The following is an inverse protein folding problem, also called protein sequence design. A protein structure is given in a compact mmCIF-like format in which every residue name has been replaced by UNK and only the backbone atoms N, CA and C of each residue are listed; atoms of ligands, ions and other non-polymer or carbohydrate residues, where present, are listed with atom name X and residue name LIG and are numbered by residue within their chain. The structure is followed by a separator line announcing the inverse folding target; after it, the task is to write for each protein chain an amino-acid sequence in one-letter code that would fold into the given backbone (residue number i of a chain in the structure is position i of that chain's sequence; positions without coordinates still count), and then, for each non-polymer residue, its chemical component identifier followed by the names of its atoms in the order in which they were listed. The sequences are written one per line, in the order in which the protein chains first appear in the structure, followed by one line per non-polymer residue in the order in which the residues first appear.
data_IF_353235984162
#
_entry.id   IF_353235984162
#
_cell.length_a   1.000
_cell.length_b   1.000
_cell.length_c   1.000
_cell.angle_alpha   90.00
_cell.angle_beta   90.00
_cell.angle_gamma   90.00
#
_symmetry.space_group_name_H-M   'P 1'
#
loop_
_entity.id
_entity.type
_entity.pdbx_description
1 polymer ?
#
# COMPACT_ATOMS: atom_id res chain seq x y z
N UNK A 1 -10.52 18.35 -19.59
CA UNK A 1 -11.71 18.49 -19.42
C UNK A 1 -12.25 19.58 -18.68
N UNK A 2 -13.16 20.26 -18.06
CA UNK A 2 -13.42 21.46 -17.22
C UNK A 2 -13.75 20.66 -16.27
N UNK A 3 -13.18 20.90 -15.04
CA UNK A 3 -13.74 20.32 -13.68
C UNK A 3 -14.58 21.24 -13.04
N UNK A 4 -15.20 20.23 -12.14
CA UNK A 4 -16.46 20.34 -11.33
C UNK A 4 -16.46 21.70 -10.90
N UNK A 5 -17.17 22.71 -10.35
CA UNK A 5 -17.22 23.68 -9.27
C UNK A 5 -16.86 23.44 -8.17
N UNK A 6 -17.62 22.62 -7.95
CA UNK A 6 -17.07 21.73 -6.18
C UNK A 6 -18.12 20.19 -6.37
N UNK A 7 -16.66 19.33 -6.01
CA UNK A 7 -16.68 18.00 -5.64
C UNK A 7 -16.89 17.38 -4.86
N UNK A 8 -16.76 18.18 -3.42
CA UNK A 8 -17.10 17.88 -2.27
C UNK A 8 -18.17 17.56 -1.62
N UNK A 9 -19.27 18.19 -2.08
CA UNK A 9 -20.57 18.25 -1.48
C UNK A 9 -21.13 16.45 -1.56
N UNK A 10 -20.52 15.59 -2.71
CA UNK A 10 -21.23 14.60 -2.54
C UNK A 10 -20.25 14.01 -1.91
N UNK A 11 -19.36 14.11 -1.14
CA UNK A 11 -18.09 13.43 0.28
C UNK A 11 -18.56 13.91 0.92
N UNK A 12 -19.44 14.87 1.62
CA UNK A 12 -20.22 14.96 3.10
C UNK A 12 -19.57 14.15 4.09
N UNK A 13 -19.79 12.89 4.42
CA UNK A 13 -19.77 11.99 5.39
C UNK A 13 -18.44 12.06 5.66
N UNK A 14 -17.19 12.30 4.44
CA UNK A 14 -15.77 12.13 4.50
C UNK A 14 -14.99 13.71 4.78
N UNK A 15 -15.13 14.06 5.84
CA UNK A 15 -14.50 15.79 5.86
C UNK A 15 -13.45 16.00 6.22
N UNK A 16 -12.52 14.75 6.25
CA UNK A 16 -11.15 14.89 6.65
C UNK A 16 -10.69 14.40 5.10
N UNK A 17 -10.89 13.33 4.82
CA UNK A 17 -10.63 12.88 3.30
C UNK A 17 -10.60 13.93 2.12
N UNK A 18 -11.63 14.73 2.58
CA UNK A 18 -12.08 16.05 1.68
C UNK A 18 -11.53 16.65 1.41
N UNK A 19 -11.38 17.18 2.78
CA UNK A 19 -10.09 18.75 3.16
C UNK A 19 -8.52 17.96 2.87
N UNK A 20 -7.95 16.87 3.07
CA UNK A 20 -6.60 16.36 2.63
C UNK A 20 -6.48 16.79 1.28
N UNK A 21 -7.65 15.74 0.39
CA UNK A 21 -7.38 15.74 -0.99
C UNK A 21 -7.57 16.83 -1.66
N UNK A 22 -7.96 17.77 -0.95
CA UNK A 22 -8.47 19.85 -1.36
C UNK A 22 -7.18 20.38 -1.10
N UNK A 23 -6.34 20.21 -0.38
CA UNK A 23 -5.27 21.07 0.33
C UNK A 23 -4.12 20.24 -0.71
N UNK A 24 -3.38 21.56 -1.92
CA UNK A 24 -2.36 21.59 -2.69
C UNK A 24 -2.81 20.32 -4.10
N UNK A 25 -1.82 19.39 -4.26
CA UNK A 25 -1.58 18.39 -5.46
C UNK A 25 -2.51 17.46 -5.83
N UNK A 26 -3.27 16.89 -4.54
CA UNK A 26 -3.54 15.39 -4.05
C UNK A 26 -4.31 15.26 -5.06
N UNK A 27 -5.50 15.92 -5.93
CA UNK A 27 -6.41 15.37 -6.72
C UNK A 27 -6.46 15.95 -7.84
N UNK A 28 -6.70 15.81 -9.13
CA UNK A 28 -7.12 16.75 -10.56
C UNK A 28 -8.00 16.29 -10.59
N UNK A 29 -8.67 17.53 -10.92
CA UNK A 29 -10.13 17.59 -11.67
C UNK A 29 -10.15 17.70 -12.92
N UNK A 30 -9.17 18.02 -14.00
CA UNK A 30 -9.27 18.89 -15.25
C UNK A 30 -8.65 17.54 -16.60
N UNK A 31 -8.32 16.62 -16.09
CA UNK A 31 -8.29 15.43 -16.50
C UNK A 31 -8.44 14.19 -16.08
N UNK A 32 -8.31 13.42 -17.08
CA UNK A 32 -8.22 11.54 -16.57
C UNK A 32 -7.68 10.80 -17.94
N UNK A 33 -7.02 9.34 -16.89
CA UNK A 33 -5.97 8.35 -18.27
C UNK A 33 -7.82 7.39 -18.62
N UNK A 34 -7.89 7.28 -20.10
CA UNK A 34 -8.67 6.36 -20.37
C UNK A 34 -7.64 5.26 -21.15
N UNK A 35 -8.22 4.09 -20.84
CA UNK A 35 -7.80 2.65 -21.10
C UNK A 35 -8.77 2.12 -21.93
N UNK A 36 -8.72 1.08 -22.83
CA UNK A 36 -9.39 0.04 -23.39
C UNK A 36 -9.64 -1.19 -22.27
N UNK A 37 -11.24 -1.54 -22.58
CA UNK A 37 -10.70 -3.13 -21.59
C UNK A 37 -9.99 -3.91 -21.57
N UNK A 38 -9.32 -4.34 -23.04
CA UNK A 38 -7.97 -5.28 -22.85
C UNK A 38 -7.14 -4.27 -22.12
N UNK A 39 -6.87 -3.21 -21.83
CA UNK A 39 -5.87 -2.49 -21.12
C UNK A 39 -5.66 -2.75 -19.62
N UNK A 40 -7.62 -2.49 -18.93
CA UNK A 40 -7.74 -2.64 -17.56
C UNK A 40 -7.30 -4.41 -17.27
N UNK A 41 -8.11 -5.39 -18.29
CA UNK A 41 -7.76 -6.96 -18.45
C UNK A 41 -6.48 -7.30 -17.97
N UNK A 42 -5.59 -6.81 -18.85
CA UNK A 42 -4.16 -6.30 -18.72
C UNK A 42 -3.63 -6.28 -17.32
N UNK A 43 -3.96 -5.48 -17.05
CA UNK A 43 -3.63 -4.78 -15.84
C UNK A 43 -3.93 -5.58 -14.44
N UNK A 44 -5.26 -6.06 -14.54
CA UNK A 44 -6.09 -6.96 -13.45
C UNK A 44 -5.40 -8.06 -13.46
N UNK A 45 -4.95 -9.06 -14.44
CA UNK A 45 -4.22 -10.41 -14.50
C UNK A 45 -3.22 -10.28 -13.85
N UNK A 46 -2.18 -8.94 -14.32
CA UNK A 46 -0.65 -8.92 -13.88
C UNK A 46 -0.63 -8.77 -12.71
N UNK A 47 -1.27 -7.78 -11.90
CA UNK A 47 -1.29 -7.75 -10.52
C UNK A 47 -1.97 -9.06 -9.96
N UNK A 48 -2.95 -9.60 -10.40
CA UNK A 48 -3.22 -10.59 -9.35
C UNK A 48 -2.10 -11.75 -9.54
N UNK A 49 -1.30 -11.55 -10.87
CA UNK A 49 -0.25 -13.15 -11.08
C UNK A 49 0.83 -12.38 -9.88
N UNK A 50 0.89 -10.96 -10.10
CA UNK A 50 2.42 -10.35 -8.77
C UNK A 50 2.00 -10.51 -7.62
N UNK A 51 0.95 -10.80 -7.10
CA UNK A 51 0.17 -11.05 -5.86
C UNK A 51 0.16 -12.19 -5.67
N UNK A 52 0.13 -13.25 -6.23
CA UNK A 52 0.69 -14.63 -5.81
C UNK A 52 2.40 -14.43 -5.61
N UNK A 53 2.91 -13.82 -6.63
CA UNK A 53 4.04 -14.04 -6.56
C UNK A 53 4.83 -13.42 -5.64
N UNK A 54 4.57 -12.13 -5.38
CA UNK A 54 4.77 -12.15 -3.96
C UNK A 54 4.54 -12.67 -2.61
N UNK A 55 3.48 -13.20 -2.50
CA UNK A 55 3.57 -14.26 -1.15
C UNK A 55 3.86 -15.42 -1.17
N UNK A 56 4.70 -15.75 -2.76
CA UNK A 56 5.99 -16.76 -2.83
C UNK A 56 6.82 -16.11 -2.07
N UNK A 57 7.74 -15.24 -2.81
CA UNK A 57 8.32 -14.59 -2.30
C UNK A 57 8.32 -14.21 -0.65
N UNK A 58 7.38 -13.70 -0.10
CA UNK A 58 7.37 -13.53 1.35
C UNK A 58 8.19 -14.77 2.04
N UNK A 59 7.05 -16.39 1.71
CA UNK A 59 7.29 -17.69 1.84
C UNK A 59 8.81 -18.02 2.06
N UNK A 60 9.17 -17.75 0.88
CA UNK A 60 10.46 -17.88 0.62
C UNK A 60 12.17 -17.33 1.34
N UNK A 61 11.52 -15.83 2.07
CA UNK A 61 12.12 -15.14 3.08
C UNK A 61 12.17 -15.72 4.50
N UNK A 62 10.58 -16.28 4.52
CA UNK A 62 10.33 -16.78 5.98
C UNK A 62 10.90 -18.11 6.12
N UNK A 63 11.41 -18.90 5.03
CA UNK A 63 11.08 -20.88 4.95
C UNK A 63 13.40 -20.25 4.97
N UNK A 64 13.99 -19.37 4.41
CA UNK A 64 15.57 -19.42 4.43
C UNK A 64 16.04 -18.33 5.61
N UNK A 65 14.71 -17.79 6.24
CA UNK A 65 15.93 -17.05 7.22
C UNK A 65 16.38 -15.77 6.56
N UNK A 66 16.30 -15.00 5.58
CA UNK A 66 16.32 -14.37 4.64
C UNK A 66 16.23 -12.91 5.53
N UNK A 67 15.70 -12.64 6.52
CA UNK A 67 15.30 -11.04 7.21
C UNK A 67 16.54 -9.97 7.38
N UNK A 68 17.53 -10.70 7.48
CA UNK A 68 19.05 -10.11 7.42
C UNK A 68 18.71 -9.05 6.40
N UNK A 69 18.99 -9.94 5.03
CA UNK A 69 18.89 -9.06 3.90
C UNK A 69 17.79 -7.65 3.42
N UNK A 70 16.68 -8.12 4.46
CA UNK A 70 15.71 -7.65 4.48
C UNK A 70 15.88 -6.33 5.14
N UNK A 71 16.99 -6.09 5.76
CA UNK A 71 17.33 -4.93 6.88
C UNK A 71 16.89 -5.33 8.09
N UNK A 72 15.76 -6.29 8.20
CA UNK A 72 14.82 -6.85 9.59
C UNK A 72 16.04 -7.50 10.71
N UNK A 73 16.21 -7.06 11.81
CA UNK A 73 17.07 -7.55 12.44
C UNK A 73 16.51 -8.23 14.30
N UNK A 74 17.72 -8.65 15.06
CA UNK A 74 17.18 -9.05 16.63
C UNK A 74 15.72 -8.95 16.95
N UNK A 75 15.26 -8.41 18.14
CA UNK A 75 13.53 -9.11 18.51
C UNK A 75 12.67 -8.92 17.02
N UNK A 76 12.74 -7.84 16.09
CA UNK A 76 11.22 -8.05 15.49
C UNK A 76 11.46 -9.61 13.95
N UNK A 77 12.70 -10.12 14.15
CA UNK A 77 12.59 -11.39 13.77
C UNK A 77 11.65 -12.19 14.09
N UNK A 78 11.82 -12.74 15.27
CA UNK A 78 11.30 -13.55 16.13
C UNK A 78 9.79 -12.91 16.75
N UNK A 79 9.49 -11.61 16.22
CA UNK A 79 8.14 -11.22 16.29
C UNK A 79 7.64 -11.40 15.21
N UNK A 80 8.07 -11.40 13.78
CA UNK A 80 7.51 -11.98 12.77
C UNK A 80 7.56 -13.34 12.38
N UNK A 81 7.99 -14.25 12.49
CA UNK A 81 8.60 -15.46 12.72
C UNK A 81 7.22 -16.18 13.77
N UNK A 82 6.80 -15.61 14.47
CA UNK A 82 5.78 -15.94 15.49
C UNK A 82 4.32 -15.32 14.96
N UNK A 83 4.31 -14.25 14.56
CA UNK A 83 2.91 -13.50 13.91
C UNK A 83 2.59 -14.55 12.65
N UNK A 84 3.68 -14.91 11.57
CA UNK A 84 3.24 -15.65 10.51
C UNK A 84 3.58 -17.15 10.85
N UNK A 85 3.63 -17.77 12.07
CA UNK A 85 3.75 -19.17 12.42
C UNK A 85 2.24 -18.85 13.02
N UNK A 86 1.57 -17.93 14.16
CA UNK A 86 0.27 -17.91 14.44
C UNK A 86 -1.01 -18.09 13.27
N UNK A 87 -0.87 -17.50 12.39
CA UNK A 87 -1.63 -17.09 10.98
C UNK A 87 -1.67 -18.14 10.21
N UNK A 88 -0.54 -19.21 9.76
CA UNK A 88 -0.34 -20.53 9.64
C UNK A 88 -1.42 -21.62 10.87
N UNK A 89 -0.73 -21.79 11.57
CA UNK A 89 -1.34 -22.19 12.72
C UNK A 89 -3.06 -22.21 12.88
N UNK A 90 -3.56 -20.79 12.57
CA UNK A 90 -5.28 -20.58 13.01
C UNK A 90 -5.89 -21.26 11.90
N UNK A 91 -5.02 -22.14 10.94
CA UNK A 91 -5.54 -22.51 9.86
C UNK A 91 -6.25 -21.41 8.80
N UNK A 92 -5.66 -20.29 9.10
CA UNK A 92 -5.89 -18.97 7.99
C UNK A 92 -5.10 -18.83 6.75
N UNK A 93 -4.62 -19.97 6.61
CA UNK A 93 -3.53 -20.05 5.26
C UNK A 93 -4.43 -19.52 4.07
N UNK A 94 -4.59 -18.77 3.71
CA UNK A 94 -4.43 -17.69 2.54
C UNK A 94 -3.54 -17.18 2.16
N UNK A 95 -2.52 -17.78 1.29
CA UNK A 95 -1.59 -17.28 0.86
C UNK A 95 -1.63 -15.80 0.32
N UNK A 96 -2.56 -15.73 -0.04
CA UNK A 96 -3.27 -14.40 -0.87
C UNK A 96 -3.30 -13.66 0.32
N UNK A 97 -4.10 -13.55 1.41
CA UNK A 97 -4.68 -12.32 2.14
C UNK A 97 -3.31 -11.38 2.68
N UNK A 98 -2.68 -10.37 2.61
CA UNK A 98 -2.10 -9.87 2.99
C UNK A 98 -2.82 -8.91 3.46
N UNK A 99 -3.58 -8.81 5.20
CA UNK A 99 -4.52 -7.85 5.83
C UNK A 99 -5.89 -7.66 5.08
N UNK A 100 -5.88 -6.51 5.39
CA UNK A 100 -7.43 -5.76 4.52
C UNK A 100 -7.01 -5.13 3.14
N UNK A 101 -6.12 -4.41 2.39
CA UNK A 101 -6.09 -4.62 1.30
C UNK A 101 -4.44 -4.51 1.12
N UNK A 102 -3.99 -4.31 -0.08
CA UNK A 102 -2.86 -4.09 -0.39
C UNK A 102 -2.41 -3.54 -1.78
N UNK A 103 -1.70 -2.44 -1.96
CA UNK A 103 -1.60 -1.80 -3.01
C UNK A 103 0.07 -2.11 -3.80
N UNK A 104 -0.49 -2.55 -5.09
CA UNK A 104 1.03 -2.50 -5.78
C UNK A 104 1.16 -1.18 -6.59
N UNK A 105 2.70 -0.84 -6.99
CA UNK A 105 2.89 0.55 -7.58
C UNK A 105 3.66 -0.10 -8.72
N UNK A 106 2.76 0.27 -10.50
CA UNK A 106 3.36 -0.39 -11.38
C UNK A 106 3.58 0.79 -12.20
N UNK A 107 4.57 0.58 -13.18
CA UNK A 107 5.19 1.34 -14.35
C UNK A 107 4.45 0.64 -15.86
N UNK A 108 3.86 1.64 -16.06
CA UNK A 108 3.07 0.90 -17.49
C UNK A 108 3.23 1.74 -18.76
N UNK A 109 3.47 1.27 -19.59
CA UNK A 109 3.79 2.11 -21.09
C UNK A 109 2.88 2.76 -21.34
N UNK A 110 1.46 2.51 -21.48
CA UNK A 110 0.45 2.92 -22.04
C UNK A 110 0.07 1.94 -23.05
N UNK A 111 0.63 0.99 -23.86
CA UNK A 111 0.25 -0.23 -24.52
C UNK A 111 0.01 -1.51 -23.65
N UNK A 112 1.59 -2.33 -23.53
CA UNK A 112 1.39 -3.50 -23.07
C UNK A 112 2.94 -4.25 -22.26
N UNK A 113 3.15 -3.14 -21.61
CA UNK A 113 4.57 -3.69 -20.37
C UNK A 113 3.73 -2.92 -19.22
N UNK A 114 3.57 -3.63 -18.56
CA UNK A 114 3.77 -3.17 -16.83
C UNK A 114 4.83 -4.30 -16.25
N UNK A 115 5.47 -3.17 -15.26
CA UNK A 115 6.27 -3.78 -14.61
C UNK A 115 6.28 -3.34 -12.99
N UNK A 116 6.55 -4.34 -12.05
CA UNK A 116 6.32 -3.81 -10.74
C UNK A 116 7.64 -2.96 -10.00
N UNK A 117 6.94 -1.62 -9.65
CA UNK A 117 7.60 -0.71 -9.07
C UNK A 117 7.72 -0.97 -7.44
N UNK A 118 7.08 -1.31 -6.29
CA UNK A 118 7.22 -1.92 -5.41
C UNK A 118 5.40 -2.04 -5.06
N UNK A 119 5.54 -2.41 -3.80
CA UNK A 119 3.98 -3.06 -2.81
C UNK A 119 3.93 -2.62 -1.70
N UNK A 120 3.25 -2.45 -1.29
CA UNK A 120 2.50 -2.01 0.24
C UNK A 120 1.01 -2.58 0.86
N UNK A 121 1.37 -3.31 1.57
CA UNK A 121 0.21 -4.60 2.71
C UNK A 121 -0.13 -3.71 3.98
N UNK A 122 0.95 -2.49 4.04
CA UNK A 122 1.28 -2.46 5.27
C UNK A 122 -0.05 -0.92 6.42
N UNK A 123 0.20 -0.75 5.05
CA UNK A 123 -1.05 0.86 5.30
C UNK A 123 -1.64 0.72 3.67
N UNK A 124 -2.78 1.81 3.71
CA UNK A 124 -4.12 1.73 2.78
C UNK A 124 -3.78 3.58 2.68
N UNK A 125 -2.95 3.76 2.46
CA UNK A 125 -2.59 5.41 2.12
C UNK A 125 -3.37 5.68 0.61
N UNK A 126 -3.92 6.49 0.22
CA UNK A 126 -4.76 6.46 -1.23
C UNK A 126 -5.72 5.97 -1.43
N UNK A 127 -6.48 4.98 -0.45
CA UNK A 127 -7.19 3.81 -1.36
C UNK A 127 -8.95 4.84 -0.97
N UNK A 128 -9.07 5.13 0.04
CA UNK A 128 -10.10 6.59 0.04
C UNK A 128 -10.33 7.43 -1.49
N UNK A 129 -9.09 7.81 -1.77
CA UNK A 129 -9.25 8.83 -3.23
C UNK A 129 -9.36 7.58 -3.93
N UNK A 130 -8.71 6.93 -4.51
CA UNK A 130 -8.69 5.19 -5.44
C UNK A 130 -10.32 4.41 -5.73
N UNK A 131 -11.32 4.33 -4.21
CA UNK A 131 -12.28 4.19 -4.51
C UNK A 131 -13.31 5.30 -4.03
N UNK A 132 -13.47 6.26 -3.30
CA UNK A 132 -14.65 6.76 -3.42
C UNK A 132 -14.84 8.38 -4.41
N UNK A 133 -13.46 9.01 -3.96
CA UNK A 133 -13.16 10.38 -5.08
C UNK A 133 -13.36 10.10 -6.30
N UNK A 134 -12.70 9.02 -6.94
CA UNK A 134 -12.45 8.63 -8.58
C UNK A 134 -14.33 7.95 -8.83
N UNK A 135 -14.63 7.44 -7.96
CA UNK A 135 -16.48 7.22 -8.44
C UNK A 135 -17.05 8.28 -8.55
N UNK A 136 -16.56 8.86 -7.33
CA UNK A 136 -18.01 9.96 -7.69
C UNK A 136 -17.63 11.08 -8.59
N UNK A 137 -16.30 11.39 -8.77
CA UNK A 137 -15.80 12.35 -10.19
C UNK A 137 -16.45 11.57 -11.65
N UNK A 138 -16.44 10.45 -11.76
CA UNK A 138 -16.99 9.27 -12.66
C UNK A 138 -18.45 9.41 -12.84
N UNK A 139 -19.02 9.24 -11.94
CA UNK A 139 -20.65 9.53 -11.41
C UNK A 139 -21.01 10.99 -11.89
N UNK A 140 -20.21 11.79 -12.05
CA UNK A 140 -20.44 13.37 -12.42
C UNK A 140 -20.14 13.89 -13.72
N UNK A 141 -18.68 13.43 -14.29
CA UNK A 141 -18.61 13.88 -15.42
C UNK A 141 -18.31 13.04 -16.54
N UNK A 142 -18.66 11.57 -16.48
CA UNK A 142 -18.52 10.84 -17.18
C UNK A 142 -19.12 9.45 -17.03
N UNK A 143 -20.37 9.41 -17.02
CA UNK A 143 -21.56 8.53 -16.24
C UNK A 143 -21.18 7.03 -17.24
N UNK A 144 -21.33 7.43 -19.02
CA UNK A 144 -21.28 6.71 -19.96
C UNK A 144 -20.07 5.90 -19.78
N UNK A 145 -18.78 5.76 -19.07
CA UNK A 145 -17.79 5.52 -19.32
C UNK A 145 -17.88 4.50 -17.79
N UNK A 146 -17.07 3.72 -18.20
CA UNK A 146 -17.04 2.23 -16.58
C UNK A 146 -15.30 2.72 -15.84
N UNK A 147 -15.59 2.14 -14.85
CA UNK A 147 -14.24 2.57 -14.41
C UNK A 147 -13.68 1.34 -13.06
N UNK A 148 -12.12 0.69 -13.51
CA UNK A 148 -12.05 -0.39 -12.65
C UNK A 148 -12.05 -0.02 -11.33
N UNK A 149 -12.96 -0.07 -10.29
CA UNK A 149 -13.13 0.18 -8.92
C UNK A 149 -14.50 -0.62 -8.34
N UNK A 150 -13.71 -1.71 -8.14
CA UNK A 150 -15.04 -2.60 -6.77
C UNK A 150 -14.49 -2.28 -5.44
N UNK A 151 -13.37 -1.60 -4.74
CA UNK A 151 -12.71 -1.78 -4.17
C UNK A 151 -14.08 -1.24 -2.71
N UNK A 152 -15.04 -0.76 -2.86
CA UNK A 152 -15.75 0.13 -1.31
C UNK A 152 -16.07 -1.32 -1.37
N UNK A 153 -17.21 -2.11 -1.99
CA UNK A 153 -17.73 -2.98 -2.10
C UNK A 153 -16.72 -4.42 -1.40
N UNK A 154 -15.66 -4.70 -2.36
CA UNK A 154 -15.28 -5.52 -1.61
C UNK A 154 -13.77 -5.55 -0.49
N UNK A 155 -13.84 -4.25 0.06
CA UNK A 155 -13.89 -3.74 1.35
C UNK A 155 -14.11 -4.05 2.43
N UNK A 156 -15.93 -3.73 2.44
CA UNK A 156 -17.00 -4.05 3.21
C UNK A 156 -16.98 -5.97 3.27
N UNK A 157 -17.20 -6.41 2.41
CA UNK A 157 -16.77 -8.10 2.13
C UNK A 157 -15.31 -8.40 3.36
N UNK A 158 -14.66 -7.63 2.51
CA UNK A 158 -13.22 -8.05 3.60
C UNK A 158 -13.22 -8.13 5.05
N UNK A 159 -14.07 -6.94 5.39
CA UNK A 159 -14.11 -6.35 6.83
C UNK A 159 -15.06 -7.68 7.37
N UNK A 160 -16.21 -8.14 6.61
CA UNK A 160 -17.13 -9.25 7.12
C UNK A 160 -16.00 -10.50 7.72
N UNK A 161 -15.62 -10.83 6.70
CA UNK A 161 -14.58 -12.02 6.30
C UNK A 161 -13.36 -11.94 7.93
N UNK A 162 -12.64 -11.14 7.96
CA UNK A 162 -11.84 -10.33 9.01
C UNK A 162 -12.59 -10.64 10.10
N UNK A 163 -13.86 -9.93 10.29
CA UNK A 163 -14.15 -10.34 11.57
C UNK A 163 -14.91 -12.14 11.99
N UNK A 164 -14.94 -12.60 10.92
CA UNK A 164 -15.56 -14.37 11.42
C UNK A 164 -14.51 -14.81 12.12
N UNK A 165 -12.78 -14.34 11.66
CA UNK A 165 -11.97 -15.06 12.31
C UNK A 165 -11.48 -14.06 13.64
N UNK A 166 -11.76 -13.07 14.29
CA UNK A 166 -11.52 -12.06 15.47
C UNK A 166 -12.21 -12.42 16.84
N UNK A 167 -11.48 -12.87 17.97
CA UNK A 167 -12.62 -12.94 19.41
C UNK A 167 -12.92 -11.05 19.23
N UNK A 168 -13.89 -11.14 19.58
CA UNK A 168 -15.05 -9.83 20.00
C UNK A 168 -14.99 -9.24 18.53
N UNK A 169 -15.90 -9.67 17.70
CA UNK A 169 -16.60 -9.67 16.65
C UNK A 169 -17.86 -8.60 16.91
N UNK A 170 -17.45 -7.41 17.37
CA UNK A 170 -18.22 -6.08 17.04
C UNK A 170 -17.26 -5.08 17.07
N UNK A 171 -16.32 -4.91 17.43
CA UNK A 171 -15.42 -4.20 17.53
C UNK A 171 -14.45 -3.47 17.30
N UNK A 172 -13.59 -2.46 16.08
CA UNK A 172 -12.67 -2.18 15.79
C UNK A 172 -12.07 -0.76 16.09
N UNK A 173 -10.61 -0.70 16.47
CA UNK A 173 -9.98 0.12 17.21
C UNK A 173 -9.50 1.11 15.85
N UNK A 174 -9.66 1.97 15.08
CA UNK A 174 -8.81 2.24 14.43
C UNK A 174 -8.01 3.58 14.39
N UNK A 175 -6.59 3.46 14.23
CA UNK A 175 -5.73 4.50 14.46
C UNK A 175 -4.38 4.91 13.97
N UNK A 176 -4.18 6.21 13.64
CA UNK A 176 -2.49 6.74 13.00
C UNK A 176 -2.13 7.92 13.90
N UNK A 177 -0.64 7.90 13.82
CA UNK A 177 -0.39 9.08 14.45
C UNK A 177 -1.00 10.49 13.88
N UNK A 178 -1.36 11.43 15.09
CA UNK A 178 -1.65 12.23 14.61
C UNK A 178 -0.72 14.04 15.21
N UNK A 179 -1.15 15.14 14.74
CA UNK A 179 -1.79 15.12 13.54
C UNK A 179 -1.92 14.91 12.00
N UNK A 180 -2.63 13.98 11.02
CA UNK A 180 -2.02 14.02 10.14
C UNK A 180 -3.28 13.47 9.17
N UNK A 181 -3.93 15.07 8.88
CA UNK A 181 -5.31 14.92 8.13
C UNK A 181 -5.48 14.38 6.97
N UNK A 182 -4.68 13.62 5.89
CA UNK A 182 -4.17 12.73 5.11
C UNK A 182 -4.50 10.87 5.89
N UNK A 183 -3.84 10.56 6.68
CA UNK A 183 -4.33 9.58 7.07
C UNK A 183 -5.67 9.69 8.23
N UNK A 184 -5.95 10.19 8.91
CA UNK A 184 -7.41 10.49 9.41
C UNK A 184 -8.40 10.75 8.46
N UNK A 185 -8.26 11.14 7.33
CA UNK A 185 -9.83 10.90 6.32
C UNK A 185 -9.88 9.77 6.00
N UNK A 186 -8.40 8.91 5.73
CA UNK A 186 -8.19 7.44 5.46
C UNK A 186 -9.25 6.34 6.45
N UNK A 187 -8.94 6.77 7.40
CA UNK A 187 -9.72 6.12 8.88
C UNK A 187 -11.13 6.45 8.85
N UNK A 188 -11.40 7.30 8.64
CA UNK A 188 -12.92 7.75 8.54
C UNK A 188 -13.41 7.01 7.37
N UNK A 189 -12.57 6.43 6.36
CA UNK A 189 -13.31 5.95 5.10
C UNK A 189 -13.08 4.86 6.09
N UNK A 190 -12.19 3.82 6.08
CA UNK A 190 -11.85 2.65 6.65
C UNK A 190 -13.03 1.90 7.81
N UNK A 191 -13.46 3.41 8.41
CA UNK A 191 -14.41 2.99 9.90
C UNK A 191 -15.60 2.88 9.18
N UNK A 192 -15.93 3.49 8.04
CA UNK A 192 -17.01 3.26 7.61
C UNK A 192 -18.07 2.79 6.49
N UNK A 193 -16.80 1.82 5.80
CA UNK A 193 -16.79 0.06 5.05
C UNK A 193 -16.47 -0.38 6.70
N UNK A 194 -15.87 -0.55 7.68
CA UNK A 194 -16.18 -2.13 8.73
C UNK A 194 -17.96 -1.77 9.32
N UNK A 195 -18.22 -0.47 9.63
CA UNK A 195 -19.34 -0.18 9.94
C UNK A 195 -20.81 -1.05 8.56
N UNK A 196 -20.38 -0.55 7.56
CA UNK A 196 -21.43 -1.22 6.87
C UNK A 196 -21.60 -2.94 6.55
N UNK A 197 -20.30 -3.18 7.04
CA UNK A 197 -19.89 -4.73 7.34
C UNK A 197 -20.53 -5.08 8.76
N UNK A 198 -21.16 -4.26 9.72
CA UNK A 198 -21.52 -4.49 11.25
C UNK A 198 -21.03 -4.51 11.80
N UNK A 199 -19.80 -3.95 11.61
CA UNK A 199 -18.58 -3.94 12.69
C UNK A 199 -18.66 -2.47 13.53
N UNK A 200 -18.70 -2.36 14.90
CA UNK A 200 -18.21 -1.13 15.66
C UNK A 200 -17.08 -0.49 15.57
N UNK A 201 -17.22 0.85 15.54
CA UNK A 201 -15.78 1.17 15.54
C UNK A 201 -15.49 2.69 16.16
N UNK A 202 -14.10 2.09 16.63
CA UNK A 202 -13.73 3.79 17.35
C UNK A 202 -12.20 4.09 16.90
N UNK A 203 -12.41 5.70 16.24
CA UNK A 203 -11.13 6.30 16.25
C UNK A 203 -10.17 6.87 17.21
N UNK A 204 -9.09 6.53 17.13
CA UNK A 204 -8.08 7.40 18.16
C UNK A 204 -6.96 7.50 17.57
N UNK A 205 -6.47 8.40 18.37
CA UNK A 205 -4.86 8.58 18.08
C UNK A 205 -3.82 7.83 18.67
N UNK A 206 -2.69 7.50 17.59
CA UNK A 206 -1.68 6.27 18.48
C UNK A 206 -1.27 6.97 19.21
N UNK A 207 -0.80 7.89 19.43
CA UNK A 207 -0.27 8.48 20.67
C UNK A 207 -0.95 8.16 21.95
N UNK A 208 -2.74 7.82 22.09
CA UNK A 208 -2.91 7.99 23.26
C UNK A 208 -3.25 6.28 23.65
N UNK A 209 -3.03 5.40 22.45
CA UNK A 209 -2.45 3.65 23.55
C UNK A 209 -1.90 3.80 24.45
N UNK A 210 -2.81 3.34 25.63
CA UNK A 210 -2.27 3.02 26.51
C UNK A 210 -1.74 1.53 26.88
N UNK A 211 -0.86 0.94 28.22
CA UNK A 211 -0.87 -0.20 28.44
C UNK A 211 -0.80 0.19 29.86
N UNK A 212 -1.30 -1.42 30.43
CA UNK A 212 -1.66 -1.73 32.31
C UNK A 212 -0.81 -2.35 32.72
N UNK A 213 -0.58 -2.90 31.53
CA UNK A 213 0.45 -3.91 32.48
C UNK A 213 0.90 -5.29 31.95
N UNK A 214 -0.25 -5.29 31.32
CA UNK A 214 -1.12 -6.82 30.63
C UNK A 214 -1.96 -6.50 29.32
N UNK A 215 -2.71 -5.34 29.13
CA UNK A 215 -3.24 -5.27 27.95
C UNK A 215 -2.54 -3.57 27.47
N UNK A 216 -3.88 -3.38 26.33
CA UNK A 216 -3.32 -1.89 25.34
C UNK A 216 -4.85 -1.72 25.80
N UNK A 217 -5.25 -0.34 26.11
CA UNK A 217 -5.91 0.39 26.43
C UNK A 217 -6.53 1.61 25.68
N UNK A 218 -7.61 1.96 25.46
CA UNK A 218 -7.94 3.29 24.58
C UNK A 218 -7.57 4.48 25.55
N UNK A 219 -7.94 5.84 25.02
CA UNK A 219 -8.40 7.02 25.32
C UNK A 219 -9.49 7.12 27.08
N UNK A 220 -10.42 5.81 26.88
CA UNK A 220 -11.47 5.35 28.48
C UNK A 220 -10.80 4.61 28.41
N UNK A 221 -9.50 4.10 28.87
CA UNK A 221 -9.15 2.81 29.40
C UNK A 221 -9.40 1.49 29.26
N UNK A 222 -10.57 0.96 28.20
CA UNK A 222 -11.05 0.14 27.97
C UNK A 222 -10.03 -1.14 26.91
N UNK A 223 -10.19 -2.13 26.92
CA UNK A 223 -9.15 -2.77 26.51
C UNK A 223 -9.54 -3.22 24.86
N UNK A 224 -8.15 -2.66 24.18
CA UNK A 224 -7.95 -2.97 22.91
C UNK A 224 -7.84 -4.42 22.36
N UNK A 225 -9.00 -5.48 22.02
CA UNK A 225 -8.77 -6.37 21.46
C UNK A 225 -8.46 -6.46 19.47
N UNK A 226 -8.79 -5.70 19.03
CA UNK A 226 -8.42 -5.32 17.44
C UNK A 226 -8.13 -4.04 17.26
N UNK A 227 -7.15 -3.74 16.07
CA UNK A 227 -6.56 -2.80 16.38
C UNK A 227 -6.30 -2.53 14.53
N UNK A 228 -6.91 -1.60 13.81
CA UNK A 228 -6.22 -1.75 12.40
C UNK A 228 -5.70 -0.07 12.65
N UNK A 229 -3.94 -0.36 11.95
CA UNK A 229 -3.34 1.27 12.02
C UNK A 229 -3.51 1.36 10.89
N UNK A 230 -3.18 2.61 10.62
CA UNK A 230 -2.44 3.31 9.63
C UNK A 230 -1.00 4.02 9.98
N UNK A 231 -0.18 3.16 10.52
CA UNK A 231 1.45 3.44 10.58
C UNK A 231 2.22 2.32 10.48
N UNK A 232 3.31 2.54 9.73
CA UNK A 232 4.22 1.57 9.09
C UNK A 232 4.59 0.96 10.34
N UNK A 233 5.11 -0.57 9.54
CA UNK A 233 5.65 -1.15 10.76
C UNK A 233 6.59 -0.95 11.28
N UNK A 234 7.56 -0.24 10.31
CA UNK A 234 8.85 0.31 10.45
C UNK A 234 9.25 1.44 11.56
N UNK A 235 7.99 2.27 11.20
CA UNK A 235 8.68 3.20 11.88
C UNK A 235 8.16 2.72 13.82
N UNK A 236 7.26 1.03 14.12
CA UNK A 236 7.07 0.74 15.15
C UNK A 236 8.36 -0.24 15.38
N UNK A 237 9.04 -0.75 14.91
CA UNK A 237 9.85 -1.66 15.06
C UNK A 237 11.09 -1.19 15.85
N UNK A 238 11.04 -0.23 16.43
CA UNK A 238 12.11 -0.36 17.67
C UNK A 238 11.08 0.46 19.10
N UNK A 239 9.95 0.28 18.61
CA UNK A 239 9.00 0.64 19.74
C UNK A 239 9.20 0.10 20.69
N UNK A 240 8.94 0.49 22.35
CA UNK A 240 9.23 -0.63 23.46
C UNK A 240 7.03 -1.82 23.07
N UNK A 241 6.56 -1.11 22.48
CA UNK A 241 5.05 -1.60 22.19
C UNK A 241 5.17 -2.68 21.72
N UNK A 242 5.91 -2.73 20.47
CA UNK A 242 6.17 -4.53 19.76
C UNK A 242 6.14 -5.40 20.46
N UNK A 243 7.14 -5.39 21.65
CA UNK A 243 7.75 -6.14 22.73
C UNK A 243 6.36 -6.43 23.40
N UNK A 244 5.32 -5.48 23.39
CA UNK A 244 4.34 -6.25 24.29
C UNK A 244 2.71 -6.69 23.61
N UNK A 245 2.69 -6.43 21.96
CA UNK A 245 1.94 -6.97 21.29
C UNK A 245 1.42 -8.39 21.38
N UNK A 246 2.87 -9.30 21.50
CA UNK A 246 2.59 -10.93 21.59
C UNK A 246 1.98 -11.21 23.19
N UNK A 247 2.16 -9.65 24.17
CA UNK A 247 1.20 -10.72 25.39
C UNK A 247 -0.12 -9.59 25.71
N UNK A 248 0.03 -8.46 25.17
CA UNK A 248 -1.26 -7.98 24.96
C UNK A 248 -2.66 -8.66 24.49
N UNK A 249 -2.41 -9.18 23.85
CA UNK A 249 -3.68 -10.46 23.50
C UNK A 249 -4.75 -9.24 22.27
N UNK A 250 -3.93 -8.21 21.64
CA UNK A 250 -4.60 -7.26 20.94
C UNK A 250 -4.15 -7.64 19.65
N UNK A 251 -5.30 -8.15 18.53
CA UNK A 251 -5.07 -8.64 16.52
C UNK A 251 -4.73 -7.15 16.49
N UNK A 252 -3.91 -7.08 15.45
CA UNK A 252 -3.38 -5.86 14.62
C UNK A 252 -3.23 -6.44 12.96
N UNK A 253 -4.37 -5.35 12.70
CA UNK A 253 -4.62 -4.98 11.36
C UNK A 253 -3.88 -4.10 10.79
N UNK A 254 -2.66 -4.06 9.89
CA UNK A 254 -2.13 -5.28 9.08
C UNK A 254 -1.60 -6.59 9.75
N UNK A 255 -1.08 -7.62 10.23
CA UNK A 255 -0.76 -8.28 10.63
C UNK A 255 0.95 -7.89 10.66
N UNK A 256 1.55 -8.28 11.74
CA UNK A 256 3.13 -7.75 11.32
C UNK A 256 3.71 -8.30 10.14
N UNK A 257 3.52 -9.76 9.90
CA UNK A 257 4.59 -10.18 8.57
C UNK A 257 3.68 -9.45 6.89
N UNK A 258 2.79 -8.45 7.09
CA UNK A 258 2.80 -7.66 6.21
C UNK A 258 3.79 -6.40 6.14
N UNK A 259 4.40 -6.67 7.38
CA UNK A 259 5.94 -5.56 6.77
C UNK A 259 6.94 -6.14 5.66
N UNK A 260 7.17 -7.89 6.19
CA UNK A 260 7.41 -7.93 5.11
C UNK A 260 7.24 -7.69 3.43
N UNK A 261 6.11 -7.71 3.13
CA UNK A 261 5.06 -7.89 1.73
C UNK A 261 5.33 -6.46 1.70
N UNK A 262 5.57 -5.27 2.38
CA UNK A 262 6.11 -3.60 1.80
C UNK A 262 7.15 -3.25 1.88
N UNK A 263 8.61 -4.42 2.59
CA UNK A 263 9.68 -3.96 2.07
C UNK A 263 10.63 -4.21 0.65
N UNK A 264 11.07 -3.03 0.41
CA UNK A 264 11.54 -2.92 -1.67
C UNK A 264 12.61 -4.15 -1.16
N UNK A 265 13.11 -4.58 -0.59
CA UNK A 265 14.21 -5.63 -0.96
C UNK A 265 13.53 -6.96 -1.23
N UNK A 266 11.91 -7.02 -0.82
CA UNK A 266 11.45 -7.97 -1.36
C UNK A 266 11.65 -8.12 -3.55
N UNK A 267 11.75 -6.45 -3.72
CA UNK A 267 12.25 -6.82 -5.52
C UNK A 267 13.01 -8.22 -5.89
N UNK A 268 14.14 -7.47 -5.09
CA UNK A 268 15.39 -8.55 -5.37
C UNK A 268 15.25 -10.40 -5.08
N UNK A 269 14.39 -10.90 -4.06
CA UNK A 269 13.80 -11.83 -3.79
C UNK A 269 12.93 -12.22 -4.83
N UNK A 270 11.90 -11.35 -5.46
CA UNK A 270 11.44 -11.69 -6.89
C UNK A 270 12.27 -11.84 -8.13
N UNK A 271 13.56 -10.93 -8.07
CA UNK A 271 14.07 -10.96 -9.45
C UNK A 271 14.65 -11.67 -9.38
N UNK A 272 15.25 -12.70 -8.08
CA UNK A 272 15.61 -14.08 -8.22
C UNK A 272 15.39 -15.32 -8.10
N UNK A 273 13.56 -15.71 -7.76
CA UNK A 273 12.60 -16.35 -8.06
C UNK A 273 12.20 -16.68 -9.63
N UNK A 274 12.30 -15.45 -9.93
CA UNK A 274 11.28 -15.19 -11.06
C UNK A 274 12.48 -14.59 -12.21
N UNK A 275 13.25 -15.33 -12.57
CA UNK A 275 13.98 -14.39 -13.50
C UNK A 275 14.30 -14.10 -14.47
N UNK A 276 14.05 -12.97 -15.55
CA UNK A 276 13.09 -12.52 -16.49
C UNK A 276 11.56 -12.51 -16.83
N UNK A 277 11.20 -12.62 -15.88
CA UNK A 277 9.91 -12.62 -16.04
C UNK A 277 9.44 -10.97 -16.50
N UNK A 278 8.51 -10.87 -17.52
CA UNK A 278 8.44 -9.72 -18.28
C UNK A 278 7.59 -8.72 -17.26
N UNK A 279 6.51 -9.04 -15.82
CA UNK A 279 6.45 -7.81 -15.74
C UNK A 279 7.21 -7.73 -14.17
N UNK A 280 8.59 -7.67 -14.23
CA UNK A 280 9.37 -7.82 -12.49
C UNK A 280 10.40 -6.46 -13.68
N UNK A 281 11.26 -5.91 -13.26
CA UNK A 281 11.92 -5.05 -13.08
C UNK A 281 13.13 -6.58 -12.68
N UNK A 282 14.92 -6.14 -13.41
CA UNK A 282 16.05 -6.83 -12.40
C UNK A 282 16.27 -5.95 -11.40
N UNK A 283 16.46 -6.60 -10.05
CA UNK A 283 16.47 -6.02 -9.00
C UNK A 283 17.79 -6.82 -7.81
N UNK A 284 18.37 -6.21 -7.18
CA UNK A 284 19.52 -6.71 -6.65
C UNK A 284 20.03 -6.09 -4.98
N UNK A 285 20.02 -6.59 -4.13
CA UNK A 285 20.29 -6.00 -2.94
C UNK A 285 22.17 -5.14 -3.42
N UNK A 286 23.12 -5.78 -3.82
CA UNK A 286 23.90 -5.34 -3.85
C UNK A 286 24.19 -4.95 -5.49
N UNK A 287 24.27 -3.43 -5.48
CA UNK A 287 24.37 -2.45 -6.98
C UNK A 287 24.86 -3.40 -8.15
N UNK A 288 25.95 -4.12 -7.79
CA UNK A 288 26.91 -4.44 -8.62
C UNK A 288 26.56 -5.52 -9.39
N UNK A 289 25.53 -6.42 -8.23
CA UNK A 289 25.24 -7.86 -8.37
C UNK A 289 23.97 -7.69 -10.03
N UNK A 290 23.27 -6.35 -9.93
CA UNK A 290 22.49 -6.08 -11.33
C UNK A 290 23.06 -6.22 -12.65
N UNK A 291 23.82 -5.91 -12.60
CA UNK A 291 24.91 -6.11 -14.23
C UNK A 291 24.31 -4.87 -14.90
N UNK A 292 24.88 -4.40 -16.26
CA UNK A 292 24.67 -3.36 -17.16
C UNK A 292 23.08 -3.01 -17.09
N UNK A 293 22.90 -1.85 -16.56
CA UNK A 293 21.82 -0.96 -17.13
C UNK A 293 21.90 0.60 -17.97
N UNK A 294 20.64 0.77 -18.06
CA UNK A 294 20.74 1.93 -18.91
C UNK A 294 20.04 3.10 -17.56
N UNK A 295 19.04 2.73 -17.00
CA UNK A 295 18.94 3.40 -16.18
C UNK A 295 18.63 2.39 -14.57
N UNK A 296 19.20 3.20 -13.46
CA UNK A 296 18.62 2.66 -12.09
C UNK A 296 18.14 3.27 -11.54
N UNK A 297 17.64 2.75 -10.57
CA UNK A 297 16.82 3.55 -9.45
C UNK A 297 17.35 2.31 -7.99
N UNK A 298 18.32 3.28 -7.29
CA UNK A 298 18.49 3.35 -5.69
C UNK A 298 17.28 3.56 -4.51
N UNK A 299 16.98 2.43 -3.79
CA UNK A 299 15.76 2.56 -3.06
C UNK A 299 16.13 2.14 -1.63
N UNK A 300 15.91 3.13 -0.81
CA UNK A 300 15.93 2.67 0.93
C UNK A 300 14.73 1.29 0.86
N UNK A 301 15.33 -0.02 1.91
CA UNK A 301 14.04 -1.18 2.04
C UNK A 301 13.11 -1.03 2.88
N UNK A 302 13.06 -0.05 3.64
CA UNK A 302 11.99 1.00 4.41
C UNK A 302 11.25 2.01 4.17
N UNK A 303 10.26 2.76 4.81
CA UNK A 303 9.42 4.42 3.91
C UNK A 303 8.59 4.25 2.82
N UNK A 304 7.95 2.96 2.72
CA UNK A 304 7.33 2.70 1.70
C UNK A 304 7.01 3.77 0.63
N UNK A 305 5.69 4.14 0.56
CA UNK A 305 6.24 5.35 -1.22
C UNK A 305 6.99 6.74 -0.91
N UNK A 306 7.35 6.59 0.35
CA UNK A 306 8.33 7.93 1.14
C UNK A 306 9.65 7.56 1.48
N UNK A 307 9.69 6.33 0.99
CA UNK A 307 11.80 5.70 0.75
C UNK A 307 12.48 6.75 0.18
N UNK A 308 13.60 6.40 0.76
CA UNK A 308 14.54 7.65 -0.11
C UNK A 308 15.09 6.96 -1.42
N UNK A 309 15.23 7.41 -2.23
CA UNK A 309 15.62 7.07 -3.48
C UNK A 309 16.73 7.84 -4.16
N UNK A 310 17.38 7.22 -5.32
CA UNK A 310 17.91 7.72 -6.12
C UNK A 310 18.22 7.38 -7.72
N UNK A 311 18.30 8.43 -8.61
CA UNK A 311 18.18 7.51 -9.98
C UNK A 311 19.20 7.81 -10.51
N UNK A 312 20.14 6.99 -11.01
CA UNK A 312 21.28 6.69 -11.80
C UNK A 312 21.09 6.79 -13.11
N UNK A 313 21.13 7.14 -14.22
CA UNK A 313 21.36 6.94 -15.50
C UNK A 313 22.77 6.98 -16.53
N UNK A 314 23.23 5.83 -16.90
CA UNK A 314 24.36 6.00 -18.02
C UNK A 314 25.37 6.62 -17.03
N UNK A 315 25.48 5.93 -15.77
CA UNK A 315 26.27 6.42 -14.28
C UNK A 315 26.37 7.91 -13.87
N UNK A 316 25.49 8.61 -14.50
CA UNK A 316 25.16 10.27 -13.78
C UNK A 316 24.01 9.92 -13.01
N UNK A 317 24.30 10.60 -12.30
CA UNK A 317 22.96 10.74 -11.06
C UNK A 317 22.39 11.66 -11.26
N UNK A 318 20.78 11.55 -12.18
CA UNK A 318 19.44 12.48 -12.39
C UNK A 318 18.65 12.89 -11.66
N UNK A 319 18.99 12.42 -10.33
CA UNK A 319 17.64 12.02 -9.67
C UNK A 319 18.29 11.95 -8.58
N UNK A 320 18.18 12.76 -6.91
CA UNK A 320 18.11 12.44 -5.78
C UNK A 320 17.26 13.21 -4.98
N UNK A 321 16.82 12.50 -3.73
CA UNK A 321 15.67 13.12 -3.16
C UNK A 321 16.18 13.93 -1.60
N UNK A 322 17.76 13.72 -1.33
CA UNK A 322 18.45 13.98 -0.71
C UNK A 322 18.96 13.33 0.50
N UNK A 323 17.95 12.23 0.78
CA UNK A 323 17.82 11.21 1.91
C UNK A 323 19.18 10.28 1.74
N UNK A 324 19.31 9.57 2.84
CA UNK A 324 20.01 8.45 3.34
C UNK A 324 19.56 7.20 2.77
N UNK A 325 19.72 6.96 1.84
CA UNK A 325 19.03 5.33 0.90
C UNK A 325 20.13 4.48 1.90
N UNK A 326 21.03 4.47 2.37
CA UNK A 326 21.58 3.18 2.66
C UNK A 326 21.28 3.11 4.34
N UNK A 327 20.66 3.53 4.96
CA UNK A 327 20.84 3.72 6.36
C UNK A 327 20.31 1.88 6.68
N UNK A 328 19.21 1.77 6.21
CA UNK A 328 18.72 0.47 6.53
C UNK A 328 18.73 -0.45 5.86
N UNK A 329 19.89 -0.34 4.74
CA UNK A 329 19.92 -1.00 3.07
C UNK A 329 19.21 -0.60 2.10
N UNK A 330 20.02 -1.21 0.99
CA UNK A 330 18.97 -0.54 -0.29
C UNK A 330 19.00 -1.75 -1.11
N UNK A 331 17.48 -1.52 -1.78
CA UNK A 331 17.26 -2.61 -3.03
C UNK A 331 18.01 -1.45 -4.14
N UNK A 332 18.68 -1.91 -5.66
CA UNK A 332 18.84 -1.53 -6.63
C UNK A 332 17.94 -2.38 -7.41
N UNK A 333 17.79 -1.42 -8.43
CA UNK A 333 16.50 -2.17 -9.71
C UNK A 333 16.54 -0.99 -11.08
N UNK A 334 16.93 -1.91 -12.14
CA UNK A 334 15.95 -1.85 -13.29
C UNK A 334 15.14 -0.64 -13.59
N UNK A 335 15.41 0.32 -13.81
CA UNK A 335 14.13 1.79 -14.37
C UNK A 335 13.38 1.52 -15.27
N UNK A 336 12.42 1.01 -15.51
CA UNK A 336 11.30 0.75 -16.67
C UNK A 336 11.25 1.80 -17.28
N UNK A 337 11.03 1.79 -18.56
CA UNK A 337 10.30 2.77 -18.90
C UNK A 337 8.68 2.77 -19.24
N UNK A 338 8.32 4.05 -18.03
CA UNK A 338 6.87 4.14 -18.17
C UNK A 338 6.20 5.05 -18.48
N UNK A 339 4.72 5.37 -18.41
CA UNK A 339 4.18 6.28 -19.44
C UNK A 339 5.32 7.69 -18.92
N UNK A 340 5.33 8.57 -20.15
CA UNK A 340 5.48 9.56 -20.08
C UNK A 340 5.11 10.69 -21.00
N UNK A 341 4.68 11.94 -20.44
CA UNK A 341 3.94 12.58 -21.55
C UNK A 341 4.70 14.40 -21.15
N UNK A 342 5.76 14.53 -22.07
CA UNK A 342 6.67 15.97 -21.88
C UNK A 342 7.21 15.73 -20.19
N UNK A 343 7.46 16.47 -19.15
CA UNK A 343 8.10 16.04 -17.75
C UNK A 343 6.99 15.47 -17.00
N UNK A 344 5.65 15.09 -17.52
CA UNK A 344 5.05 14.42 -16.38
C UNK A 344 5.10 12.47 -16.39
N UNK A 345 4.83 11.85 -15.29
CA UNK A 345 5.12 10.68 -15.36
C UNK A 345 4.11 10.06 -14.59
N UNK A 346 3.61 8.92 -15.17
CA UNK A 346 2.34 8.49 -14.26
C UNK A 346 2.80 7.61 -13.87
N UNK A 347 2.41 6.68 -12.99
CA UNK A 347 1.94 5.17 -12.45
C UNK A 347 1.00 4.63 -11.84
N UNK A 348 0.71 3.51 -12.18
CA UNK A 348 -0.72 2.78 -11.49
C UNK A 348 -0.48 2.46 -10.18
N UNK A 349 -1.34 2.69 -9.52
CA UNK A 349 -1.58 1.66 -8.15
C UNK A 349 -2.92 1.14 -8.12
N UNK A 350 -2.56 0.08 -8.40
CA UNK A 350 -3.09 -1.67 -8.51
C UNK A 350 -4.02 -1.81 -6.87
N UNK A 351 -4.67 -2.08 -6.57
CA UNK A 351 -5.23 -2.14 -5.29
C UNK A 351 -5.71 -4.01 -5.30
N UNK A 352 -5.56 -4.19 -4.27
CA UNK A 352 -5.87 -6.28 -3.60
C UNK A 352 -6.59 -6.03 -3.15
N UNK A 353 -7.63 -6.64 -2.64
CA UNK A 353 -8.31 -6.82 -1.29
C UNK A 353 -8.79 -8.25 -1.62
N UNK A 354 -8.57 -8.68 -0.24
CA UNK A 354 -8.58 -10.01 -0.41
C UNK A 354 -7.28 -10.53 -0.89
N UNK A 355 -7.83 -11.59 -2.34
CA UNK A 355 -7.17 -12.05 -2.93
C UNK A 355 -6.69 -11.90 -4.56
N UNK A 356 -7.49 -10.49 -4.37
CA UNK A 356 -7.67 -9.80 -6.01
C UNK A 356 -7.25 -8.26 -6.14
N UNK A 357 -7.14 -7.99 -7.79
CA UNK A 357 -7.01 -6.75 -7.90
C UNK A 357 -8.34 -6.71 -8.38
N UNK A 358 -8.83 -5.32 -7.73
CA UNK A 358 -10.57 -4.90 -7.54
C UNK A 358 -10.33 -3.67 -8.38
N UNK A 359 -9.69 -2.61 -8.03
CA UNK A 359 -9.67 -1.27 -8.57
C UNK A 359 -8.23 -0.86 -8.80
N UNK A 360 -8.43 0.24 -9.64
CA UNK A 360 -6.88 0.90 -9.93
C UNK A 360 -6.61 2.54 -9.52
N UNK A 361 -5.77 3.20 -8.99
CA UNK A 361 -6.07 4.23 -9.62
C UNK A 361 -4.61 4.78 -10.23
N UNK A 362 -4.43 6.16 -10.60
CA UNK A 362 -3.38 6.88 -11.28
C UNK A 362 -2.74 7.83 -10.91
N UNK A 363 -1.58 7.36 -10.41
CA UNK A 363 -0.69 9.17 -9.90
C UNK A 363 0.26 9.72 -11.02
N UNK A 364 0.43 10.49 -10.95
CA UNK A 364 1.30 11.77 -11.80
C UNK A 364 2.17 12.60 -11.30
N UNK A 365 2.99 12.98 -11.79
CA UNK A 365 4.26 14.10 -11.06
C UNK A 365 5.35 14.57 -12.00
N UNK A 366 5.62 15.82 -11.89
CA UNK A 366 6.45 15.92 -12.65
C UNK A 366 7.90 15.64 -12.07
N UNK A 367 8.35 15.44 -11.44
CA UNK A 367 9.54 14.68 -10.79
C UNK A 367 9.68 13.76 -10.86
N UNK A 368 10.97 13.15 -11.33
CA UNK A 368 11.29 11.51 -11.74
C UNK A 368 11.29 10.67 -11.54
N UNK A 369 10.26 10.93 -9.82
CA UNK A 369 9.48 9.79 -9.63
C UNK A 369 8.60 10.21 -9.19
N UNK A 370 7.29 9.41 -9.22
CA UNK A 370 6.23 9.50 -8.73
C UNK A 370 6.35 8.73 -6.90
N UNK A 371 5.89 10.02 -6.15
CA UNK A 371 5.86 10.05 -4.18
C UNK A 371 4.19 10.31 -3.78
N UNK A 372 4.60 10.18 -1.86
CA UNK A 372 3.19 10.67 -1.70
C UNK A 372 2.69 12.07 -2.08
N UNK A 373 3.13 13.10 -2.61
CA UNK A 373 3.09 14.76 -2.67
C UNK A 373 2.23 14.35 -4.32
N UNK A 374 2.82 13.26 -4.91
CA UNK A 374 2.07 13.18 -6.17
C UNK A 374 0.75 13.40 -6.49
N UNK A 375 -0.20 13.87 -7.62
CA UNK A 375 -1.13 14.26 -7.68
C UNK A 375 -2.28 12.58 -8.03
N UNK A 376 -3.04 12.58 -7.69
CA UNK A 376 -4.42 11.38 -7.98
C UNK A 376 -4.66 11.83 -9.66
N UNK A 377 -5.00 10.95 -10.28
CA UNK A 377 -5.67 11.33 -11.18
C UNK A 377 -7.11 10.23 -11.77
N UNK A 378 -8.11 10.72 -12.10
CA UNK A 378 -9.12 9.69 -12.10
C UNK A 378 -8.61 9.12 -13.26
N UNK A 379 -9.47 7.59 -13.62
CA UNK A 379 -9.26 7.07 -14.92
C UNK A 379 -10.69 6.66 -15.62
N UNK A 380 -10.71 6.58 -16.49
CA UNK A 380 -11.55 5.91 -17.15
C UNK A 380 -11.95 4.31 -18.36
N UNK A 381 -12.32 3.17 -18.42
CA UNK A 381 -12.01 2.68 -19.30
C UNK A 381 -13.81 2.65 -20.74
N UNK A 382 -13.29 2.38 -21.72
CA UNK A 382 -14.81 2.02 -22.60
C UNK A 382 -14.48 1.06 -23.50
N UNK A 383 -15.44 -0.01 -23.28
CA UNK A 383 -15.51 -1.18 -24.04
C UNK A 383 -15.63 -1.08 -25.46
#
# INVERSE_FOLDING_TARGET
MKPRADWRPGLRKYPYGVRAMSAGAGWREDVCYEFTASQIDLIESVADELHTMIGAAVRHVVDNKLFGALGIRGEAVRMLEASWSDYWSAGRCNERAGGLAGRLTLSYDGRDTVKLLGCNYDTTEGLFAASLIQRNWREAMAADANQFNGLHEALVERWEELAAGQPGRGHVHLTCATPDPVREGELVYLAATAAEAGIGTRLLPLQTVGWDGRRFLDDEGQAISWLAKLYPWDGLSEDVFLQRLRSGGMSVLSPLWCWLWSNHGLLAVLSHLYPRHPNLCRAALDGAALGPCDAVTARALFGLDAAPQRIVEQGVMVADDGEDVTSHGTVWLETPHGFREDDTRAVLHAWVVGDKCLGMAVREAAAPWVGPESAMVPHLFRG
#
